data_IF_659660845518
#
_entry.id   IF_659660845518
#
_cell.length_a   1.000
_cell.length_b   1.000
_cell.length_c   1.000
_cell.angle_alpha   90.00
_cell.angle_beta   90.00
_cell.angle_gamma   90.00
#
_symmetry.space_group_name_H-M   'P 1'
#
loop_
_entity.id
_entity.type
_entity.pdbx_description
1 polymer ?
#
# COMPACT_ATOMS: atom_id res chain seq x y z
N UNK A 1 -5.69 4.48 -0.74
CA UNK A 1 -5.76 5.87 -0.59
C UNK A 1 -6.54 6.44 -1.19
N UNK A 2 -8.03 7.13 -1.17
CA UNK A 2 -9.64 7.20 -1.77
C UNK A 2 -9.17 8.84 -2.14
N UNK A 3 -9.68 9.10 -3.16
CA UNK A 3 -9.91 10.88 -3.72
C UNK A 3 -10.09 11.31 -2.68
N UNK A 4 -11.40 11.20 -1.67
CA UNK A 4 -12.05 11.73 -0.87
C UNK A 4 -11.03 12.30 0.40
N UNK A 5 -9.70 11.05 0.62
CA UNK A 5 -9.08 11.27 2.07
C UNK A 5 -8.20 12.55 1.44
N UNK A 6 -8.20 12.52 -0.20
CA UNK A 6 -6.66 13.62 -0.53
C UNK A 6 -8.10 14.82 -0.50
N UNK A 7 -8.66 14.98 -0.22
CA UNK A 7 -9.57 16.39 -0.10
C UNK A 7 -9.94 16.37 1.07
N UNK A 8 -8.97 16.16 2.50
CA UNK A 8 -8.69 16.22 3.52
C UNK A 8 -7.60 17.53 3.74
N UNK A 9 -7.16 17.26 2.69
CA UNK A 9 -5.48 17.96 3.04
C UNK A 9 -5.76 19.41 2.39
N UNK A 10 -6.64 20.05 0.94
CA UNK A 10 -6.87 20.85 0.79
C UNK A 10 -8.23 21.78 1.88
N UNK A 11 -8.92 21.29 2.38
CA UNK A 11 -9.14 21.74 3.80
C UNK A 11 -8.85 22.19 4.30
N UNK A 12 -8.33 21.53 5.39
CA UNK A 12 -6.73 21.87 6.49
C UNK A 12 -6.00 22.92 6.27
N UNK A 13 -5.48 23.23 4.79
CA UNK A 13 -4.41 24.22 4.08
C UNK A 13 -5.71 25.84 4.29
N UNK A 14 -7.14 25.30 3.65
CA UNK A 14 -7.79 26.44 3.34
C UNK A 14 -8.37 27.02 4.58
N UNK A 15 -8.51 26.26 5.59
CA UNK A 15 -8.84 26.64 7.28
C UNK A 15 -7.62 27.44 7.87
N UNK A 16 -6.41 26.68 7.76
CA UNK A 16 -5.25 27.30 8.02
C UNK A 16 -4.72 28.94 7.25
N UNK A 17 -5.28 29.26 6.28
CA UNK A 17 -5.07 30.33 5.33
C UNK A 17 -6.04 31.68 5.62
N UNK A 18 -7.25 31.11 6.12
CA UNK A 18 -8.66 32.05 5.60
C UNK A 18 -9.40 31.91 6.65
N UNK A 19 -9.12 30.58 8.02
CA UNK A 19 -10.25 30.86 9.02
C UNK A 19 -11.32 29.86 8.63
N UNK A 20 -12.27 30.22 9.38
CA UNK A 20 -13.44 29.65 9.03
C UNK A 20 -14.50 30.51 8.05
N UNK A 21 -13.85 31.32 7.17
CA UNK A 21 -14.85 31.98 6.44
C UNK A 21 -15.28 31.56 5.02
N UNK A 22 -14.61 30.64 4.71
CA UNK A 22 -14.66 29.66 3.35
C UNK A 22 -15.04 28.11 3.70
N UNK A 23 -16.14 28.20 4.63
CA UNK A 23 -16.82 26.87 5.25
C UNK A 23 -17.87 25.90 3.96
N UNK A 24 -18.08 27.21 3.06
CA UNK A 24 -19.17 26.73 1.47
C UNK A 24 -18.22 25.84 0.37
N UNK A 25 -16.52 25.91 0.73
CA UNK A 25 -15.76 25.64 -0.42
C UNK A 25 -15.88 23.73 -0.63
N UNK A 26 -16.24 23.49 -1.12
CA UNK A 26 -15.97 22.02 -1.71
C UNK A 26 -15.24 21.74 -2.68
N UNK A 27 -14.12 21.42 -3.07
CA UNK A 27 -13.29 20.51 -3.55
C UNK A 27 -13.98 19.47 -4.23
N UNK A 28 -13.99 19.48 -5.44
CA UNK A 28 -14.78 18.44 -6.41
C UNK A 28 -13.70 17.03 -6.87
N UNK A 29 -14.59 16.14 -6.43
CA UNK A 29 -13.21 14.89 -6.80
C UNK A 29 -12.66 15.01 -8.33
N UNK A 30 -13.42 15.74 -9.62
CA UNK A 30 -13.91 15.43 -10.93
C UNK A 30 -11.82 16.25 -11.28
N UNK A 31 -11.51 17.22 -10.80
CA UNK A 31 -10.72 17.72 -10.91
C UNK A 31 -9.14 16.74 -10.65
N UNK A 32 -9.39 16.31 -9.18
CA UNK A 32 -8.51 15.30 -8.51
C UNK A 32 -8.37 14.06 -9.85
N UNK A 33 -9.16 13.80 -9.97
CA UNK A 33 -9.42 12.72 -11.40
C UNK A 33 -8.72 13.27 -12.77
N UNK A 34 -9.41 14.16 -12.64
CA UNK A 34 -8.54 14.65 -14.76
C UNK A 34 -7.29 15.19 -14.62
N UNK A 35 -6.47 15.78 -13.19
CA UNK A 35 -5.13 15.75 -12.44
C UNK A 35 -4.41 14.61 -12.38
N UNK A 36 -4.82 13.21 -12.10
CA UNK A 36 -4.33 11.78 -12.28
C UNK A 36 -4.35 11.49 -13.82
N UNK A 37 -5.15 12.13 -14.10
CA UNK A 37 -5.17 11.40 -15.86
C UNK A 37 -4.08 12.07 -16.58
N UNK A 38 -4.19 12.96 -16.59
CA UNK A 38 -2.94 13.97 -16.88
C UNK A 38 -1.67 13.72 -16.90
N UNK A 39 -1.53 13.72 -15.79
CA UNK A 39 -0.28 13.20 -15.10
C UNK A 39 0.01 11.73 -14.84
N UNK A 40 -0.84 10.85 -15.74
CA UNK A 40 -0.13 9.37 -15.32
C UNK A 40 -0.17 8.67 -14.02
N UNK A 41 -0.97 9.53 -12.84
CA UNK A 41 -1.44 8.73 -11.44
C UNK A 41 -2.26 8.42 -11.28
N UNK A 42 -1.63 6.70 -10.96
CA UNK A 42 -2.47 5.83 -10.60
C UNK A 42 -2.22 4.86 -9.77
N UNK A 43 -3.47 4.42 -8.56
CA UNK A 43 -3.25 3.76 -7.78
C UNK A 43 -2.37 2.46 -8.00
N UNK A 44 -1.08 2.07 -7.29
CA UNK A 44 -0.34 1.19 -7.09
C UNK A 44 -0.65 0.27 -5.69
N UNK A 45 -0.84 -1.13 -5.91
CA UNK A 45 -0.45 -1.81 -4.47
C UNK A 45 0.80 -1.97 -5.16
N UNK A 46 1.28 -1.91 -3.47
CA UNK A 46 3.00 -1.96 -3.44
C UNK A 46 2.45 -3.69 -2.31
N UNK A 47 3.49 -4.27 -3.63
CA UNK A 47 3.94 -5.64 -3.05
C UNK A 47 5.30 -5.38 -1.91
N UNK A 48 5.99 -6.31 -1.50
CA UNK A 48 6.68 -6.42 -0.64
C UNK A 48 7.63 -7.18 -1.51
N UNK A 49 8.68 -7.84 -0.81
CA UNK A 49 9.35 -8.36 -1.38
C UNK A 49 8.82 -10.16 -2.04
N UNK A 50 7.70 -10.30 -1.78
CA UNK A 50 7.18 -11.64 -2.46
C UNK A 50 6.67 -10.82 -4.41
N UNK A 51 6.72 -9.49 -4.62
CA UNK A 51 6.54 -9.07 -5.54
C UNK A 51 7.73 -8.94 -6.31
N UNK A 52 9.23 -9.54 -5.99
CA UNK A 52 10.23 -9.60 -7.01
C UNK A 52 10.40 -10.94 -6.90
N UNK A 53 9.89 -12.30 -6.18
CA UNK A 53 10.26 -13.19 -6.55
C UNK A 53 10.00 -14.33 -7.49
N UNK A 54 11.10 -15.27 -8.06
CA UNK A 54 11.30 -15.74 -9.49
C UNK A 54 10.07 -17.06 -9.21
N UNK A 55 9.35 -17.44 -9.57
CA UNK A 55 8.24 -18.43 -9.25
C UNK A 55 8.92 -19.73 -9.66
N UNK A 56 9.79 -19.88 -10.43
CA UNK A 56 10.70 -20.81 -10.89
C UNK A 56 11.56 -21.42 -9.71
N UNK A 57 12.01 -20.39 -8.75
CA UNK A 57 13.23 -20.78 -7.92
C UNK A 57 11.90 -21.33 -6.71
N UNK A 58 10.59 -20.72 -6.46
CA UNK A 58 9.50 -21.18 -5.66
C UNK A 58 9.25 -23.12 -5.71
N UNK A 59 9.19 -23.07 -6.88
CA UNK A 59 8.69 -24.07 -7.19
C UNK A 59 9.63 -25.51 -7.21
N UNK A 60 11.04 -25.22 -7.17
CA UNK A 60 12.36 -26.40 -6.94
C UNK A 60 12.44 -26.11 -5.22
N UNK A 61 12.21 -24.80 -4.39
CA UNK A 61 12.60 -24.95 -2.95
C UNK A 61 11.68 -25.38 -2.30
N UNK A 62 10.15 -25.37 -2.60
CA UNK A 62 8.70 -25.53 -1.85
C UNK A 62 8.99 -27.26 -2.04
N UNK A 63 9.46 -28.23 -2.02
CA UNK A 63 9.40 -29.17 -2.14
C UNK A 63 10.30 -29.44 -0.64
N UNK A 64 11.48 -29.12 -1.20
CA UNK A 64 12.31 -29.34 -0.08
C UNK A 64 12.70 -28.84 1.49
N UNK A 65 11.95 -27.61 1.40
CA UNK A 65 11.06 -27.03 2.91
C UNK A 65 10.00 -28.00 3.39
N UNK A 66 9.17 -28.70 2.68
CA UNK A 66 8.22 -29.62 3.12
C UNK A 66 9.32 -30.77 3.65
N UNK A 67 9.72 -31.17 2.79
CA UNK A 67 10.61 -32.36 3.35
C UNK A 67 11.75 -32.55 5.03
N UNK A 68 11.85 -31.05 4.85
CA UNK A 68 12.46 -30.34 6.21
C UNK A 68 11.03 -30.48 7.68
N UNK A 69 10.15 -29.66 7.28
CA UNK A 69 8.96 -29.95 7.80
C UNK A 69 8.47 -31.09 8.85
N UNK A 70 8.78 -32.21 7.83
CA UNK A 70 7.91 -33.63 8.22
C UNK A 70 8.88 -34.14 9.69
N UNK A 71 9.78 -33.48 9.36
CA UNK A 71 11.01 -33.70 10.26
C UNK A 71 10.73 -33.58 11.76
N UNK A 72 9.61 -32.54 12.46
CA UNK A 72 9.35 -31.77 13.38
C UNK A 72 7.92 -32.16 13.47
N UNK A 73 7.39 -32.34 14.59
CA UNK A 73 5.85 -31.88 14.96
C UNK A 73 5.11 -30.73 14.85
N UNK A 74 3.96 -30.78 14.64
CA UNK A 74 3.25 -29.58 14.04
C UNK A 74 3.23 -28.26 15.22
N UNK A 75 3.33 -29.03 16.19
CA UNK A 75 3.55 -27.80 17.46
C UNK A 75 4.71 -27.41 17.41
N UNK A 76 5.71 -27.67 16.51
CA UNK A 76 7.17 -27.15 17.04
C UNK A 76 7.38 -26.37 15.66
N UNK A 77 6.70 -26.45 14.55
CA UNK A 77 6.50 -25.49 13.56
C UNK A 77 5.99 -23.83 13.46
N UNK A 78 6.51 -22.91 13.85
CA UNK A 78 6.27 -21.59 14.02
C UNK A 78 6.39 -20.76 12.52
N UNK A 79 5.26 -19.78 12.27
CA UNK A 79 5.60 -19.19 11.16
C UNK A 79 6.32 -17.76 11.86
N UNK A 80 7.22 -17.37 11.56
CA UNK A 80 7.85 -15.98 12.21
C UNK A 80 7.70 -14.85 11.02
N UNK A 81 7.65 -14.87 9.51
CA UNK A 81 7.90 -14.45 8.73
C UNK A 81 6.97 -12.82 8.73
N UNK A 82 6.16 -12.85 9.72
CA UNK A 82 5.23 -11.79 9.90
C UNK A 82 5.05 -11.69 11.59
N UNK A 83 6.44 -11.68 11.85
CA UNK A 83 6.06 -11.04 13.00
C UNK A 83 6.03 -9.07 13.10
N UNK A 84 4.87 -9.08 13.40
CA UNK A 84 3.74 -7.89 13.19
C UNK A 84 4.03 -7.14 14.36
N UNK A 85 5.27 -6.33 13.64
CA UNK A 85 5.99 -4.92 14.30
C UNK A 85 5.68 -3.97 13.55
N UNK A 86 4.29 -3.34 13.97
CA UNK A 86 4.08 -2.63 12.69
C UNK A 86 3.93 -0.87 13.09
N UNK A 87 5.07 -0.51 13.39
CA UNK A 87 5.82 0.93 14.14
C UNK A 87 6.12 1.52 12.80
N UNK A 88 5.69 0.85 11.44
CA UNK A 88 5.98 1.78 10.32
C UNK A 88 4.97 1.00 9.12
N UNK A 89 3.99 0.04 9.26
CA UNK A 89 3.33 -0.16 8.31
C UNK A 89 3.38 0.88 6.79
N UNK A 90 4.07 0.48 6.36
CA UNK A 90 3.23 1.61 4.98
C UNK A 90 1.92 1.24 4.20
N UNK A 91 0.99 2.18 3.80
CA UNK A 91 -0.37 2.14 3.21
C UNK A 91 0.36 0.56 2.13
N UNK A 92 -0.87 -0.20 2.03
CA UNK A 92 -0.75 -0.77 1.01
C UNK A 92 -1.06 -0.51 -0.73
N UNK A 93 -1.49 0.60 -0.71
CA UNK A 93 -1.41 1.02 -1.83
C UNK A 93 -1.26 2.87 -2.10
N UNK A 94 -0.60 3.42 -3.22
CA UNK A 94 0.08 4.43 -3.15
C UNK A 94 -0.12 4.92 -4.73
N UNK A 95 -0.03 6.22 -4.52
CA UNK A 95 -0.57 7.26 -5.94
C UNK A 95 0.66 7.42 -6.38
N UNK A 96 0.97 6.86 -7.60
CA UNK A 96 2.49 7.05 -8.42
C UNK A 96 2.50 7.07 -9.95
N UNK A 97 3.48 7.90 -10.50
CA UNK A 97 3.51 7.41 -11.97
C UNK A 97 3.66 6.11 -12.71
N UNK A 98 4.52 5.60 -11.81
CA UNK A 98 5.00 3.80 -12.28
C UNK A 98 4.77 2.93 -10.49
N UNK A 99 4.74 1.86 -11.19
CA UNK A 99 4.36 0.48 -9.94
C UNK A 99 5.62 0.53 -9.11
N UNK A 100 6.12 1.14 -7.66
CA UNK A 100 6.81 0.96 -6.52
C UNK A 100 7.08 -0.53 -6.98
N UNK A 101 8.73 -0.92 -6.82
CA UNK A 101 9.40 -1.79 -6.20
C UNK A 101 9.38 -2.36 -4.79
#
# INVERSE_FOLDING_TARGET
MTGEMIQIKPKEFLQKMYGNANSEYNFSIGWLEQFKARHEIKSYRRFGESGSVVMENIEDALPQIRAKWEKFYWKDIYHMDETYLFYRLQADHSLATKQLE
#
